data_IF_276210872783
#
_entry.id   IF_276210872783
#
_cell.length_a   1.000
_cell.length_b   1.000
_cell.length_c   1.000
_cell.angle_alpha   90.00
_cell.angle_beta   90.00
_cell.angle_gamma   90.00
#
_symmetry.space_group_name_H-M   'P 1'
#
loop_
_entity.id
_entity.type
_entity.pdbx_description
1 polymer ?
#
# COMPACT_ATOMS: atom_id res chain seq x y z
N UNK A 1 1.91 -11.43 9.41
CA UNK A 1 3.33 -11.83 8.76
C UNK A 1 4.31 -11.74 10.32
N UNK A 2 5.26 -12.67 10.03
CA UNK A 2 6.01 -12.54 11.28
C UNK A 2 7.38 -11.80 11.13
N UNK A 3 7.58 -11.14 10.26
CA UNK A 3 9.04 -10.01 10.13
C UNK A 3 8.34 -8.75 9.39
N UNK A 4 9.44 -8.32 9.75
CA UNK A 4 9.56 -6.56 9.14
C UNK A 4 8.81 -6.95 7.42
N UNK A 5 8.31 -5.88 6.92
CA UNK A 5 8.49 -5.34 5.56
C UNK A 5 9.58 -4.54 5.49
N UNK A 6 10.26 -4.99 3.74
CA UNK A 6 11.08 -4.55 3.26
C UNK A 6 10.33 -3.24 2.26
N UNK A 7 11.39 -2.34 1.76
CA UNK A 7 10.64 -1.23 0.96
C UNK A 7 10.49 -1.64 -0.09
N UNK A 8 11.20 -2.70 -0.94
CA UNK A 8 11.06 -3.08 -1.98
C UNK A 8 9.47 -3.93 -2.24
N UNK A 9 8.67 -4.05 -0.83
CA UNK A 9 7.25 -4.59 -1.14
C UNK A 9 6.51 -3.52 -0.84
N UNK A 10 6.77 -2.12 -0.75
CA UNK A 10 5.98 -1.44 -0.52
C UNK A 10 5.56 -0.28 -2.36
N UNK A 11 6.52 -0.55 -3.05
CA UNK A 11 6.88 0.23 -3.97
C UNK A 11 5.65 -0.20 -5.25
N UNK A 12 4.84 -1.44 -5.27
CA UNK A 12 3.79 -1.74 -6.07
C UNK A 12 2.43 -0.75 -5.47
N UNK A 13 2.49 -0.64 -4.72
CA UNK A 13 1.25 0.42 -4.05
C UNK A 13 1.31 1.56 -4.25
N UNK A 14 2.61 2.19 -4.15
CA UNK A 14 2.65 3.22 -5.27
C UNK A 14 2.37 3.25 -6.34
N UNK A 15 3.45 2.31 -7.36
CA UNK A 15 2.91 2.59 -8.59
C UNK A 15 1.30 2.27 -8.97
N UNK A 16 0.49 1.54 -8.13
CA UNK A 16 -0.86 1.30 -8.21
C UNK A 16 -1.47 2.25 -8.35
N UNK A 17 -1.03 3.33 -7.08
CA UNK A 17 -1.91 4.41 -6.66
C UNK A 17 -1.48 6.22 -7.85
N UNK A 18 -0.03 5.59 -8.72
CA UNK A 18 0.10 6.26 -9.75
C UNK A 18 -0.38 6.22 -10.97
N UNK A 19 -0.79 5.08 -11.24
CA UNK A 19 -1.80 4.40 -12.52
C UNK A 19 -2.80 4.49 -13.14
N UNK A 20 -3.65 4.81 -14.18
CA UNK A 20 -4.63 5.45 -14.61
C UNK A 20 -5.86 4.23 -13.69
N UNK A 21 -5.83 3.24 -13.62
CA UNK A 21 -6.21 2.42 -12.94
C UNK A 21 -6.86 2.73 -11.46
N UNK A 22 -6.04 3.73 -10.86
CA UNK A 22 -6.31 4.31 -9.91
C UNK A 22 -7.30 6.00 -10.10
N UNK A 23 -7.53 5.73 -11.14
CA UNK A 23 -8.77 7.12 -11.21
C UNK A 23 -9.62 7.64 -10.06
N UNK A 24 -10.43 6.87 -9.44
CA UNK A 24 -10.98 7.29 -8.14
C UNK A 24 -10.80 7.21 -7.10
N UNK A 25 -9.58 6.57 -7.06
CA UNK A 25 -8.98 6.52 -5.65
C UNK A 25 -8.30 8.07 -5.29
N UNK A 26 -8.89 8.40 -4.44
CA UNK A 26 -8.55 10.37 -3.41
C UNK A 26 -8.90 9.55 -2.45
N UNK A 27 -8.24 10.61 -1.51
CA UNK A 27 -8.52 10.42 -0.33
C UNK A 27 -8.41 9.35 0.54
N UNK A 28 -7.80 8.13 -0.03
CA UNK A 28 -7.91 6.74 0.75
C UNK A 28 -6.93 6.79 1.16
N UNK A 29 -6.66 5.90 2.07
CA UNK A 29 -5.65 5.27 2.92
C UNK A 29 -5.03 4.00 2.44
N UNK A 30 -3.75 3.54 2.08
CA UNK A 30 -3.64 2.24 1.18
C UNK A 30 -2.65 1.45 2.68
N UNK A 31 -3.14 0.50 3.66
CA UNK A 31 -2.39 -0.05 4.63
C UNK A 31 -2.10 -1.71 3.97
N UNK A 32 -0.17 -1.13 3.60
CA UNK A 32 0.60 -2.40 3.50
C UNK A 32 1.53 -2.87 5.14
N UNK A 33 0.58 -3.22 6.10
CA UNK A 33 1.02 -3.23 7.37
C UNK A 33 1.43 -5.10 7.46
N UNK A 34 1.34 -6.20 6.50
CA UNK A 34 1.48 -7.03 7.26
C UNK A 34 0.72 -7.88 8.11
N UNK A 35 -0.77 -7.43 8.02
CA UNK A 35 -1.88 -7.72 8.81
C UNK A 35 -2.14 -7.32 10.08
N UNK A 36 -0.96 -5.98 10.57
CA UNK A 36 -1.06 -5.51 11.85
C UNK A 36 -2.38 -4.36 10.99
N UNK A 37 -3.87 -4.36 12.18
CA UNK A 37 -4.44 -3.24 11.99
C UNK A 37 -3.59 -1.83 12.31
N UNK A 38 -4.24 -0.89 11.52
CA UNK A 38 -3.83 0.45 11.32
C UNK A 38 -4.68 1.08 12.55
N UNK A 39 -4.77 1.31 14.08
CA UNK A 39 -5.69 1.84 14.82
C UNK A 39 -5.13 3.26 15.49
#
# INVERSE_FOLDING_TARGET
MKRPGQPAELAAAYVMLASDEASYISGATVAVTGGKPII
#
